data_IF_500289617271
#
_entry.id   IF_500289617271
#
_cell.length_a   1.000
_cell.length_b   1.000
_cell.length_c   1.000
_cell.angle_alpha   90.00
_cell.angle_beta   90.00
_cell.angle_gamma   90.00
#
_symmetry.space_group_name_H-M   'P 1'
#
loop_
_entity.id
_entity.type
_entity.pdbx_description
1 polymer ?
#
# COMPACT_ATOMS: atom_id res chain seq x y z
N UNK A 1 15.88 -13.80 -30.20
CA UNK A 1 15.92 -13.99 -29.43
C UNK A 1 16.45 -14.16 -28.27
N UNK A 2 16.87 -13.23 -27.29
CA UNK A 2 18.23 -13.67 -26.37
C UNK A 2 16.77 -14.30 -25.20
N UNK A 3 17.86 -15.60 -24.62
CA UNK A 3 17.19 -16.47 -23.89
C UNK A 3 17.51 -15.34 -22.61
N UNK A 4 16.43 -15.29 -22.23
CA UNK A 4 16.11 -14.90 -20.40
C UNK A 4 16.97 -15.37 -19.60
N UNK A 5 17.79 -14.51 -18.46
CA UNK A 5 18.80 -14.82 -17.66
C UNK A 5 18.23 -15.47 -16.25
N UNK A 6 16.53 -14.97 -16.27
CA UNK A 6 16.00 -14.95 -14.63
C UNK A 6 14.71 -15.53 -15.30
N UNK A 7 14.29 -16.10 -13.96
CA UNK A 7 12.26 -16.28 -14.36
C UNK A 7 11.91 -14.84 -13.06
N UNK A 8 10.76 -14.10 -13.67
CA UNK A 8 10.47 -12.81 -13.37
C UNK A 8 8.74 -13.02 -12.45
N UNK A 9 8.89 -12.56 -11.78
CA UNK A 9 7.87 -12.54 -10.70
C UNK A 9 7.26 -10.77 -10.19
N UNK A 10 6.28 -11.05 -10.30
CA UNK A 10 5.67 -9.21 -10.24
C UNK A 10 4.91 -9.52 -8.85
N UNK A 11 4.56 -8.29 -8.00
CA UNK A 11 3.52 -8.30 -6.93
C UNK A 11 3.71 -6.80 -7.03
N UNK A 12 2.48 -5.88 -6.45
CA UNK A 12 2.25 -4.55 -6.14
C UNK A 12 1.24 -4.52 -5.44
N UNK A 13 1.21 -3.11 -4.68
CA UNK A 13 0.19 -2.66 -3.78
C UNK A 13 0.17 -3.74 -2.55
N UNK A 14 1.19 -3.78 -2.04
CA UNK A 14 1.10 -4.36 -0.84
C UNK A 14 0.62 -3.86 0.28
N UNK A 15 0.92 -2.38 0.33
CA UNK A 15 0.61 -1.40 1.29
C UNK A 15 0.97 -1.72 2.60
N UNK A 16 2.14 -2.68 2.95
CA UNK A 16 2.73 -2.67 4.52
C UNK A 16 2.43 -1.44 5.58
N UNK A 17 2.24 -1.34 6.79
CA UNK A 17 2.09 0.12 7.25
C UNK A 17 2.70 -0.57 8.70
N UNK A 18 2.34 -0.32 9.85
CA UNK A 18 3.31 -0.36 11.13
C UNK A 18 3.08 -2.08 11.12
N UNK A 19 2.12 -3.05 11.12
CA UNK A 19 1.76 -4.15 11.07
C UNK A 19 1.99 -4.60 12.42
N UNK A 20 2.01 -5.80 13.08
CA UNK A 20 1.95 -6.48 14.57
C UNK A 20 2.57 -5.39 15.25
N UNK A 21 2.02 -5.35 16.45
CA UNK A 21 2.68 -4.87 17.79
C UNK A 21 2.57 -6.05 18.79
N UNK A 22 3.75 -6.38 19.04
CA UNK A 22 4.15 -7.83 20.20
C UNK A 22 3.72 -6.77 21.44
N UNK A 23 3.63 -5.44 22.19
CA UNK A 23 2.92 -4.88 23.07
C UNK A 23 1.87 -5.29 23.22
N UNK A 24 0.74 -4.68 22.48
CA UNK A 24 -0.40 -5.30 23.05
C UNK A 24 -1.10 -6.39 21.97
N UNK A 25 -0.15 -7.17 21.23
CA UNK A 25 -0.90 -8.14 20.64
C UNK A 25 -1.77 -8.22 19.40
N UNK A 26 -1.84 -7.05 18.76
CA UNK A 26 -2.40 -6.94 17.81
C UNK A 26 -2.12 -6.03 16.55
N UNK A 27 -2.63 -6.14 15.15
CA UNK A 27 -2.18 -4.89 14.60
C UNK A 27 -2.60 -3.47 14.35
N UNK A 28 -1.65 -3.13 14.55
CA UNK A 28 -2.10 -1.38 13.99
C UNK A 28 -3.38 -1.27 13.18
N UNK A 29 -4.32 -0.12 13.58
CA UNK A 29 -5.80 0.52 13.48
C UNK A 29 -5.46 0.68 11.26
N UNK A 30 -4.38 1.25 10.78
CA UNK A 30 -4.31 1.47 10.11
C UNK A 30 -2.95 0.66 9.06
N UNK A 31 -3.30 -0.71 9.02
CA UNK A 31 -2.74 -1.89 8.37
C UNK A 31 -3.73 -2.13 7.97
N UNK A 32 -3.25 -2.90 6.25
CA UNK A 32 -3.92 -3.02 5.42
C UNK A 32 -3.49 -4.45 5.37
N UNK A 33 -2.07 -5.14 4.99
CA UNK A 33 -1.43 -5.81 4.63
C UNK A 33 -1.01 -7.27 6.05
N UNK A 34 -2.11 -8.30 5.59
CA UNK A 34 -1.90 -9.36 6.54
C UNK A 34 -1.37 -10.78 6.44
N UNK A 35 -0.46 -10.75 5.09
CA UNK A 35 -0.04 -11.79 4.41
C UNK A 35 1.50 -11.95 4.15
N UNK A 36 2.07 -11.72 5.49
CA UNK A 36 3.50 -12.21 5.68
C UNK A 36 3.68 -13.68 5.81
N UNK A 37 2.95 -14.65 6.31
CA UNK A 37 2.97 -15.73 6.06
C UNK A 37 2.91 -16.31 4.66
N UNK A 38 2.17 -15.87 3.61
CA UNK A 38 1.38 -16.27 2.22
C UNK A 38 2.51 -15.78 1.44
N UNK A 39 2.95 -14.41 1.77
CA UNK A 39 4.07 -13.99 0.61
C UNK A 39 5.53 -14.80 1.10
N UNK A 40 5.73 -15.23 2.05
CA UNK A 40 6.95 -15.91 2.14
C UNK A 40 6.63 -17.20 1.99
N UNK A 41 5.39 -18.27 2.35
CA UNK A 41 5.17 -19.47 1.65
C UNK A 41 5.39 -19.29 -0.29
N UNK A 42 4.79 -17.95 -1.36
CA UNK A 42 4.53 -17.51 -2.35
C UNK A 42 6.34 -17.74 -2.77
N UNK A 43 7.11 -17.11 -2.26
CA UNK A 43 8.66 -16.75 -2.00
C UNK A 43 9.45 -18.16 -2.20
N UNK A 44 8.76 -19.07 -1.14
CA UNK A 44 9.66 -20.25 -0.96
C UNK A 44 9.32 -21.45 -2.26
N UNK A 45 7.97 -21.01 -2.53
CA UNK A 45 7.25 -22.22 -3.45
C UNK A 45 8.10 -21.71 -4.70
N UNK A 46 8.26 -20.64 -5.31
CA UNK A 46 8.83 -20.77 -6.86
C UNK A 46 10.77 -20.77 -6.39
N UNK A 47 11.29 -20.56 -5.03
CA UNK A 47 12.46 -21.01 -5.27
C UNK A 47 12.45 -22.71 -5.27
N UNK A 48 11.85 -23.12 -4.90
CA UNK A 48 11.85 -24.92 -4.85
C UNK A 48 11.80 -25.25 -6.41
N UNK A 49 10.90 -24.28 -7.00
CA UNK A 49 10.75 -25.23 -8.29
C UNK A 49 12.02 -24.67 -9.47
N UNK A 50 12.76 -23.53 -8.67
CA UNK A 50 14.19 -23.68 -9.75
C UNK A 50 14.83 -24.41 -8.88
N UNK A 51 14.87 -25.41 -7.52
CA UNK A 51 16.12 -26.48 -7.13
C UNK A 51 16.02 -27.83 -7.75
N UNK A 52 14.39 -27.73 -7.50
CA UNK A 52 13.77 -28.96 -8.59
C UNK A 52 13.77 -29.10 -9.69
N UNK A 53 13.95 -27.78 -10.91
CA UNK A 53 14.22 -28.29 -11.89
C UNK A 53 15.45 -29.03 -13.04
N UNK A 54 15.42 -29.28 -13.59
CA UNK A 54 15.92 -30.19 -13.75
C UNK A 54 17.38 -29.55 -15.40
N UNK A 55 18.32 -29.75 -15.71
CA UNK A 55 18.82 -29.03 -16.47
C UNK A 55 18.32 -28.41 -17.99
N UNK A 56 17.99 -27.89 -18.22
CA UNK A 56 16.92 -27.39 -19.27
C UNK A 56 15.77 -27.01 -19.33
N UNK A 57 15.49 -27.01 -18.07
CA UNK A 57 14.04 -26.73 -18.05
C UNK A 57 14.26 -25.76 -17.46
N UNK A 58 12.46 -24.46 -18.28
CA UNK A 58 12.20 -23.26 -18.07
C UNK A 58 12.83 -22.54 -16.89
N UNK A 59 12.66 -23.35 -15.38
CA UNK A 59 12.35 -22.65 -14.27
C UNK A 59 14.09 -22.94 -13.60
N UNK A 60 15.04 -23.86 -14.18
CA UNK A 60 16.68 -23.71 -14.42
C UNK A 60 17.18 -22.21 -14.47
N UNK A 61 16.88 -21.63 -13.63
CA UNK A 61 17.37 -20.07 -13.59
C UNK A 61 16.92 -18.96 -12.20
N UNK A 62 17.81 -18.32 -12.09
CA UNK A 62 17.37 -17.71 -10.77
C UNK A 62 16.21 -16.92 -11.17
N UNK A 63 15.96 -16.81 -9.85
CA UNK A 63 14.55 -15.40 -10.07
C UNK A 63 14.70 -13.89 -9.72
N UNK A 64 13.96 -13.05 -10.74
CA UNK A 64 14.08 -12.00 -10.35
C UNK A 64 12.85 -11.45 -9.65
N UNK A 65 12.66 -10.59 -8.26
CA UNK A 65 11.05 -10.18 -7.70
C UNK A 65 11.23 -8.84 -8.10
N UNK A 66 9.74 -8.45 -8.74
CA UNK A 66 9.55 -6.91 -8.78
C UNK A 66 8.27 -6.97 -7.58
N UNK A 67 8.85 -5.75 -6.66
CA UNK A 67 7.33 -5.32 -6.21
C UNK A 67 7.51 -4.09 -6.54
N UNK A 68 6.02 -3.66 -7.53
CA UNK A 68 6.12 -2.89 -8.49
C UNK A 68 5.02 -1.83 -8.14
N UNK A 69 5.84 -0.82 -7.26
CA UNK A 69 4.99 0.60 -6.31
C UNK A 69 4.39 -0.13 -5.17
N UNK A 70 3.82 1.02 -4.50
CA UNK A 70 3.16 0.90 -2.97
C UNK A 70 3.37 -0.75 -2.70
N UNK A 71 4.72 -0.81 -1.88
CA UNK A 71 4.99 -1.86 -1.21
C UNK A 71 4.71 -0.96 0.39
N UNK A 72 5.03 -0.42 0.56
CA UNK A 72 4.96 0.56 2.01
C UNK A 72 3.86 1.18 2.08
N UNK A 73 3.43 1.83 2.63
CA UNK A 73 2.02 3.36 3.57
C UNK A 73 2.70 3.89 4.42
N UNK A 74 3.61 4.96 3.83
CA UNK A 74 4.67 5.58 5.43
C UNK A 74 3.47 6.46 5.60
N UNK A 75 2.46 6.98 5.11
CA UNK A 75 1.69 8.21 5.40
C UNK A 75 0.69 7.26 6.40
N UNK A 76 0.63 5.86 6.79
CA UNK A 76 -0.38 5.25 7.66
C UNK A 76 0.20 4.65 8.69
N UNK A 77 1.69 4.87 8.56
CA UNK A 77 2.05 4.96 9.52
C UNK A 77 2.21 6.31 10.70
N UNK A 78 1.76 5.84 11.89
CA UNK A 78 0.97 7.21 12.45
C UNK A 78 2.02 7.44 14.21
N UNK A 79 1.94 6.50 14.67
CA UNK A 79 3.30 6.55 15.46
C UNK A 79 3.90 7.60 15.67
N UNK A 80 4.29 7.55 17.15
CA UNK A 80 5.90 8.76 17.10
C UNK A 80 6.98 8.10 17.60
N UNK A 81 8.48 8.05 17.56
CA UNK A 81 8.93 8.03 18.62
C UNK A 81 9.30 8.98 19.99
N UNK A 82 9.14 8.45 21.13
CA UNK A 82 9.62 8.88 22.44
C UNK A 82 9.83 10.58 21.98
N UNK A 83 9.28 11.51 23.15
CA UNK A 83 9.92 12.76 22.65
C UNK A 83 11.30 12.82 22.81
N UNK A 84 12.02 12.17 23.62
CA UNK A 84 13.53 12.68 24.01
C UNK A 84 14.89 11.66 22.72
N UNK A 85 13.86 11.35 21.43
CA UNK A 85 14.22 10.02 20.76
C UNK A 85 15.54 11.03 20.17
N UNK A 86 16.69 10.34 19.70
CA UNK A 86 17.81 11.09 19.05
C UNK A 86 17.44 11.93 17.59
N UNK A 87 16.16 10.98 16.92
CA UNK A 87 16.04 11.38 15.87
C UNK A 87 15.60 12.76 15.54
N UNK A 88 14.67 13.70 16.93
CA UNK A 88 14.63 15.14 16.72
C UNK A 88 15.61 15.91 17.05
N UNK A 89 16.41 15.48 18.17
CA UNK A 89 17.73 16.50 18.05
C UNK A 89 18.50 16.19 17.22
N UNK A 90 19.17 14.80 16.71
CA UNK A 90 20.31 15.44 15.69
C UNK A 90 20.12 15.28 14.73
N UNK A 91 18.67 15.89 13.93
CA UNK A 91 18.20 16.25 12.78
C UNK A 91 17.65 17.62 12.19
N UNK A 92 17.03 18.36 14.12
CA UNK A 92 16.73 19.23 14.44
C UNK A 92 14.95 19.25 13.85
N UNK A 93 14.39 18.57 13.95
CA UNK A 93 12.92 17.88 13.26
C UNK A 93 12.16 18.30 14.91
N UNK A 94 11.08 19.42 14.80
CA UNK A 94 10.31 19.67 15.33
C UNK A 94 8.93 19.22 15.36
N UNK A 95 8.81 18.46 16.32
CA UNK A 95 7.25 17.42 16.75
C UNK A 95 6.28 18.52 16.90
N UNK A 96 5.82 19.46 16.24
CA UNK A 96 4.60 20.38 15.68
C UNK A 96 3.40 19.32 16.09
N UNK A 97 2.15 20.13 15.94
CA UNK A 97 0.83 19.78 16.57
C UNK A 97 0.60 18.63 15.64
N UNK A 98 0.74 19.19 14.26
CA UNK A 98 0.40 18.15 13.33
C UNK A 98 1.21 17.11 13.24
N UNK A 99 2.61 17.04 13.38
CA UNK A 99 3.04 15.77 13.84
C UNK A 99 2.86 14.94 14.13
N UNK A 100 2.33 15.35 15.84
CA UNK A 100 1.36 14.59 16.68
C UNK A 100 -0.04 14.04 16.30
N UNK A 101 -0.52 14.89 15.90
CA UNK A 101 -2.10 14.56 15.46
C UNK A 101 -1.62 13.51 13.83
N UNK A 102 -0.75 13.12 13.00
CA UNK A 102 -0.63 12.91 12.01
C UNK A 102 0.22 11.95 11.56
N UNK A 103 1.47 12.00 12.39
CA UNK A 103 2.50 11.01 12.32
C UNK A 103 3.49 12.33 11.83
N UNK A 104 4.92 11.08 11.35
CA UNK A 104 6.06 11.79 10.63
C UNK A 104 5.84 12.55 9.67
N UNK A 105 6.59 13.38 9.25
CA UNK A 105 6.88 13.61 7.74
C UNK A 105 7.34 12.80 6.82
N UNK A 106 7.64 13.50 5.55
CA UNK A 106 8.45 12.92 4.56
C UNK A 106 9.84 12.76 3.97
N UNK A 107 10.50 13.45 4.82
CA UNK A 107 11.93 14.13 5.52
C UNK A 107 12.74 12.66 5.64
N UNK A 108 13.69 12.42 4.91
CA UNK A 108 14.48 11.04 4.67
C UNK A 108 14.98 10.37 5.84
N UNK A 109 15.36 11.59 7.35
CA UNK A 109 15.17 10.75 8.38
C UNK A 109 13.86 10.22 9.01
N UNK A 110 13.01 10.71 8.93
CA UNK A 110 11.74 10.51 9.24
C UNK A 110 11.04 8.85 8.56
N UNK A 111 11.59 8.90 7.52
CA UNK A 111 11.00 7.94 6.25
C UNK A 111 11.79 6.50 6.84
N UNK A 112 12.95 6.71 7.21
CA UNK A 112 13.69 5.72 7.58
C UNK A 112 13.50 5.57 9.51
N UNK A 113 13.02 6.77 10.08
CA UNK A 113 12.00 5.81 11.50
C UNK A 113 11.14 4.66 11.00
N UNK A 114 10.01 5.62 10.09
CA UNK A 114 8.61 4.83 10.10
C UNK A 114 9.10 3.67 9.15
N UNK A 115 10.20 3.63 8.16
CA UNK A 115 10.57 1.77 7.73
C UNK A 115 11.09 0.86 8.82
N UNK A 116 11.60 1.02 9.82
CA UNK A 116 12.19 0.27 10.56
C UNK A 116 10.78 -0.09 11.70
N UNK A 117 9.67 1.45 11.58
CA UNK A 117 8.45 0.98 12.39
C UNK A 117 7.81 -0.64 11.89
N UNK A 118 7.61 -0.27 10.27
CA UNK A 118 6.86 -1.11 9.15
C UNK A 118 7.64 -2.45 9.27
N UNK A 119 9.16 -2.24 9.46
CA UNK A 119 9.77 -4.18 9.46
C UNK A 119 9.82 -4.45 10.54
N UNK A 120 9.62 -3.62 11.69
CA UNK A 120 9.53 -4.52 13.34
C UNK A 120 8.01 -4.99 13.34
N UNK A 121 6.89 -4.09 12.80
CA UNK A 121 5.43 -4.96 12.67
C UNK A 121 5.76 -6.18 11.57
N UNK A 122 6.33 -5.96 10.81
CA UNK A 122 6.37 -7.20 9.60
C UNK A 122 7.49 -8.24 9.27
N UNK A 123 8.42 -8.94 10.54
CA UNK A 123 9.73 -9.35 10.81
C UNK A 123 9.55 -10.43 9.69
N UNK A 124 8.30 -11.67 9.59
CA UNK A 124 8.40 -12.53 8.52
C UNK A 124 8.20 -12.26 7.01
N UNK A 125 7.78 -10.59 6.68
CA UNK A 125 7.85 -10.47 5.04
C UNK A 125 9.29 -10.09 5.08
N UNK A 126 10.35 -9.67 5.93
CA UNK A 126 11.50 -9.56 5.85
C UNK A 126 12.56 -10.25 5.99
N UNK A 127 12.20 -11.47 6.86
CA UNK A 127 12.82 -12.33 7.02
C UNK A 127 12.51 -13.19 5.64
N UNK A 128 11.61 -13.29 5.12
CA UNK A 128 11.74 -13.96 3.53
C UNK A 128 12.08 -13.38 2.17
N UNK A 129 11.80 -11.95 2.05
CA UNK A 129 12.88 -10.92 1.07
C UNK A 129 14.42 -11.33 1.20
N UNK A 130 15.02 -11.56 2.31
CA UNK A 130 15.86 -11.57 3.06
C UNK A 130 16.38 -13.32 2.50
N UNK A 131 15.63 -14.16 2.99
CA UNK A 131 15.61 -15.44 2.35
C UNK A 131 16.14 -15.90 1.44
N UNK A 132 15.05 -15.29 0.45
CA UNK A 132 14.70 -15.04 -0.82
C UNK A 132 15.99 -14.17 -1.90
N UNK A 133 16.54 -13.77 -1.32
CA UNK A 133 18.41 -12.72 -1.59
C UNK A 133 19.60 -14.21 -1.22
N UNK A 134 19.27 -14.95 -0.27
CA UNK A 134 20.23 -16.15 0.10
C UNK A 134 20.50 -16.92 -0.80
N UNK A 135 19.75 -17.03 -1.88
CA UNK A 135 19.84 -17.78 -3.17
C UNK A 135 20.63 -17.33 -4.20
N UNK A 136 21.20 -18.58 -4.42
CA UNK A 136 22.55 -17.64 -5.45
C UNK A 136 22.00 -16.61 -7.21
N UNK A 137 21.95 -15.93 -7.22
CA UNK A 137 21.33 -15.23 -8.47
C UNK A 137 20.07 -14.50 -8.41
N UNK A 138 19.51 -14.70 -7.10
CA UNK A 138 17.88 -14.23 -6.86
C UNK A 138 18.47 -12.26 -6.50
N UNK A 139 17.02 -11.70 -7.52
CA UNK A 139 17.64 -10.52 -6.98
C UNK A 139 15.96 -9.79 -7.07
N UNK A 140 16.04 -8.80 -6.47
CA UNK A 140 14.94 -7.87 -5.74
C UNK A 140 14.98 -6.47 -6.39
N UNK A 141 13.88 -5.87 -7.37
CA UNK A 141 13.72 -4.63 -7.68
C UNK A 141 12.56 -4.25 -7.02
N UNK A 142 12.89 -3.00 -6.35
CA UNK A 142 11.83 -2.34 -5.98
C UNK A 142 11.72 -0.89 -6.62
N UNK A 143 10.64 -1.05 -7.25
CA UNK A 143 9.61 0.59 -7.55
C UNK A 143 9.37 0.83 -7.03
N UNK A 144 8.99 2.81 -6.96
CA UNK A 144 8.43 3.66 -6.29
C UNK A 144 6.84 3.52 -6.35
N UNK A 145 6.38 3.85 -5.71
CA UNK A 145 4.83 4.13 -6.26
C UNK A 145 4.65 5.44 -5.42
N UNK A 146 2.64 5.56 -5.34
CA UNK A 146 2.81 7.03 -4.88
C UNK A 146 2.52 6.93 -3.22
N UNK A 147 2.11 5.83 -2.34
CA UNK A 147 2.08 5.48 -0.91
C UNK A 147 3.61 5.02 -0.40
N UNK A 148 4.97 4.71 -1.18
CA UNK A 148 5.59 4.93 -0.72
C UNK A 148 6.99 5.58 -1.59
N UNK A 149 6.60 6.64 -2.32
CA UNK A 149 7.44 7.66 -3.09
C UNK A 149 8.99 8.16 -2.54
N UNK A 150 8.81 8.06 -1.11
CA UNK A 150 9.90 8.59 -0.35
C UNK A 150 11.28 7.40 0.19
N UNK A 151 10.96 6.01 -1.03
CA UNK A 151 12.02 5.39 -1.29
C UNK A 151 12.84 5.86 -2.42
N UNK A 152 12.92 6.91 -2.60
CA UNK A 152 13.52 7.74 -3.44
C UNK A 152 14.77 8.55 -2.88
N UNK A 153 14.52 8.55 -1.60
CA UNK A 153 15.30 8.69 -0.54
C UNK A 153 16.75 7.74 -0.84
N UNK A 154 17.83 8.56 -0.69
CA UNK A 154 18.99 7.10 -0.87
C UNK A 154 19.64 6.76 0.59
N UNK A 155 19.32 7.09 1.93
CA UNK A 155 19.51 6.55 2.71
C UNK A 155 18.16 5.49 3.43
N UNK A 156 16.70 5.52 2.60
CA UNK A 156 15.71 5.47 2.71
C UNK A 156 16.34 3.82 1.78
N UNK A 157 17.02 3.98 0.64
CA UNK A 157 17.25 2.52 0.51
C UNK A 157 18.50 2.14 0.77
N UNK A 158 19.20 2.49 1.49
CA UNK A 158 19.97 2.21 2.19
C UNK A 158 19.72 1.42 3.18
N UNK A 159 18.87 1.64 4.14
CA UNK A 159 18.30 1.49 5.48
C UNK A 159 17.59 0.22 4.81
N UNK A 160 17.05 0.33 3.69
CA UNK A 160 16.21 -1.24 3.28
C UNK A 160 16.80 -2.35 3.51
N UNK A 161 18.48 -2.13 2.33
CA UNK A 161 19.20 -3.21 2.37
C UNK A 161 19.49 -3.46 3.59
N UNK A 162 20.12 -2.82 4.31
CA UNK A 162 20.52 -3.12 6.07
C UNK A 162 19.33 -4.08 6.61
N UNK A 163 18.00 -3.55 6.71
CA UNK A 163 16.73 -4.03 7.78
C UNK A 163 16.52 -5.36 6.99
N UNK A 164 16.66 -5.67 5.75
CA UNK A 164 16.58 -6.61 5.05
C UNK A 164 17.63 -8.09 5.54
N UNK A 165 19.00 -7.74 5.25
CA UNK A 165 19.91 -8.36 5.91
C UNK A 165 19.81 -8.44 7.27
N UNK A 166 19.83 -7.72 7.93
CA UNK A 166 19.29 -7.96 9.82
C UNK A 166 18.49 -8.82 9.95
N UNK A 167 17.53 -8.76 9.34
CA UNK A 167 16.19 -9.60 9.44
C UNK A 167 16.35 -10.96 9.10
N UNK A 168 17.20 -11.20 8.38
CA UNK A 168 17.82 -12.85 7.68
C UNK A 168 18.26 -13.50 8.87
N UNK A 169 19.47 -12.67 9.02
CA UNK A 169 20.63 -12.54 10.27
C UNK A 169 20.06 -13.52 10.93
N UNK A 170 18.98 -12.71 11.85
CA UNK A 170 18.00 -12.63 13.22
C UNK A 170 17.54 -14.05 12.79
N UNK A 171 16.55 -14.18 11.98
CA UNK A 171 16.22 -15.19 11.69
C UNK A 171 17.14 -16.72 11.22
N UNK A 172 18.20 -16.53 10.42
CA UNK A 172 18.99 -17.96 10.54
C UNK A 172 19.68 -18.00 11.55
N UNK A 173 19.96 -17.32 12.70
CA UNK A 173 20.69 -17.59 14.01
C UNK A 173 19.46 -18.55 15.31
N UNK A 174 18.29 -17.91 14.74
CA UNK A 174 17.21 -19.15 15.23
C UNK A 174 17.06 -19.96 14.73
N UNK A 175 17.37 -20.45 13.58
CA UNK A 175 17.29 -21.93 12.71
C UNK A 175 18.39 -22.52 13.40
N UNK A 176 19.65 -21.68 13.21
CA UNK A 176 20.80 -22.70 13.63
C UNK A 176 20.82 -22.93 15.27
N UNK A 177 20.52 -22.24 16.19
CA UNK A 177 19.86 -22.90 17.69
C UNK A 177 19.04 -24.10 17.83
N UNK A 178 18.30 -24.45 16.54
CA UNK A 178 16.93 -25.65 16.77
C UNK A 178 15.76 -24.89 17.19
N UNK A 179 16.04 -23.70 17.32
CA UNK A 179 14.32 -22.88 17.07
C UNK A 179 13.55 -23.32 16.13
N UNK A 180 12.42 -23.14 16.22
CA UNK A 180 11.71 -24.00 14.82
C UNK A 180 10.47 -22.98 15.21
N UNK A 181 10.39 -21.16 15.08
CA UNK A 181 9.59 -20.38 14.97
C UNK A 181 8.72 -21.22 14.39
N UNK A 182 6.95 -21.01 14.23
CA UNK A 182 6.22 -20.56 13.14
C UNK A 182 6.41 -19.63 12.05
N UNK A 183 7.33 -20.71 10.84
CA UNK A 183 7.68 -20.02 9.42
C UNK A 183 7.63 -20.97 8.42
N UNK A 184 7.38 -20.00 7.52
CA UNK A 184 7.56 -21.16 6.35
C UNK A 184 9.05 -21.26 5.91
N UNK A 185 9.76 -20.86 5.81
CA UNK A 185 10.72 -20.41 5.34
C UNK A 185 11.33 -21.54 5.44
N UNK A 186 12.92 -22.54 4.55
CA UNK A 186 13.18 -23.26 5.14
C UNK A 186 14.66 -23.06 5.18
N UNK A 187 15.09 -23.74 6.57
CA UNK A 187 16.75 -23.47 6.74
C UNK A 187 17.39 -24.50 5.77
N UNK A 188 19.00 -24.51 5.31
CA UNK A 188 19.76 -25.60 4.80
C UNK A 188 21.01 -24.97 5.23
N UNK A 189 21.92 -25.71 5.78
CA UNK A 189 23.15 -25.55 5.99
C UNK A 189 24.18 -24.56 5.41
N UNK A 190 24.45 -24.94 3.91
CA UNK A 190 24.55 -23.95 3.12
C UNK A 190 24.46 -22.46 2.84
N UNK A 191 23.35 -22.05 3.07
CA UNK A 191 22.96 -21.07 3.17
C UNK A 191 23.89 -20.21 3.43
N UNK A 192 24.12 -18.73 2.89
CA UNK A 192 25.18 -17.87 3.17
C UNK A 192 25.29 -17.05 4.92
N UNK A 193 26.10 -17.13 5.87
CA UNK A 193 26.12 -16.42 7.04
C UNK A 193 25.86 -14.86 7.12
N UNK A 194 25.87 -14.26 5.42
CA UNK A 194 25.52 -12.64 5.27
C UNK A 194 25.23 -12.84 3.83
N UNK A 195 24.81 -11.91 3.33
CA UNK A 195 23.60 -11.67 2.09
C UNK A 195 24.93 -10.65 1.37
N UNK A 196 25.21 -10.78 0.49
CA UNK A 196 26.54 -10.44 -0.04
C UNK A 196 25.80 -9.81 -1.65
N UNK A 197 26.92 -8.62 -1.99
CA UNK A 197 26.12 -7.75 -3.19
C UNK A 197 24.86 -7.09 -2.71
N UNK A 198 24.47 -6.95 -1.92
CA UNK A 198 23.09 -6.30 -1.78
C UNK A 198 22.55 -4.91 -2.79
N UNK A 199 23.75 -4.17 -2.90
CA UNK A 199 23.78 -3.01 -3.68
C UNK A 199 23.60 -3.29 -5.02
N UNK A 200 23.91 -4.58 -5.96
CA UNK A 200 23.68 -4.33 -7.28
C UNK A 200 22.47 -5.55 -7.08
N UNK A 201 22.06 -6.09 -6.31
CA UNK A 201 21.30 -7.32 -5.94
C UNK A 201 19.96 -6.79 -5.47
N UNK A 202 19.69 -5.85 -4.50
CA UNK A 202 18.52 -4.78 -4.65
C UNK A 202 18.71 -3.76 -5.43
N UNK A 203 17.80 -3.87 -6.80
CA UNK A 203 17.69 -2.39 -8.05
C UNK A 203 16.52 -1.81 -7.27
N UNK A 204 16.45 -0.38 -6.80
CA UNK A 204 15.55 0.75 -7.15
C UNK A 204 15.76 1.74 -8.33
N UNK A 205 14.89 1.72 -9.22
CA UNK A 205 14.90 1.99 -10.11
C UNK A 205 14.18 3.12 -10.17
N UNK A 206 14.68 4.55 -10.44
CA UNK A 206 14.51 5.98 -10.31
C UNK A 206 13.19 6.16 -11.00
N UNK A 207 12.28 5.83 -11.96
CA UNK A 207 10.97 5.40 -12.43
C UNK A 207 10.48 4.49 -12.70
N UNK A 208 10.73 3.99 -13.96
CA UNK A 208 10.69 2.61 -14.74
C UNK A 208 11.79 1.49 -14.91
N UNK A 209 11.75 0.25 -14.76
CA UNK A 209 12.48 -1.11 -15.15
C UNK A 209 12.51 -1.16 -16.56
N UNK A 210 13.39 -1.35 -17.44
CA UNK A 210 13.52 -1.71 -19.16
C UNK A 210 14.10 -3.33 -19.03
N UNK A 211 13.63 -4.65 -19.17
CA UNK A 211 14.42 -5.87 -19.85
C UNK A 211 13.91 -5.63 -20.86
N UNK A 212 15.44 -5.31 -22.12
CA UNK A 212 15.17 -5.08 -23.27
C UNK A 212 14.39 -6.38 -23.89
N UNK A 213 13.86 -6.12 -25.05
CA UNK A 213 13.31 -7.59 -25.94
C UNK A 213 12.12 -8.04 -24.86
N UNK A 214 12.09 -7.99 -23.79
CA UNK A 214 10.25 -8.72 -22.51
C UNK A 214 9.98 -7.96 -22.50
N UNK A 215 9.90 -6.41 -21.55
CA UNK A 215 8.96 -6.08 -20.89
C UNK A 215 9.65 -4.52 -20.29
N UNK A 216 8.80 -3.05 -19.98
CA UNK A 216 8.87 -2.46 -19.32
C UNK A 216 8.15 -2.39 -18.06
N UNK A 217 8.70 -2.12 -16.98
CA UNK A 217 7.79 -2.16 -15.57
C UNK A 217 7.71 -0.61 -14.75
N UNK A 218 6.40 0.04 -14.52
CA UNK A 218 6.20 0.92 -14.14
C UNK A 218 5.33 0.86 -13.05
N UNK A 219 4.83 1.64 -11.90
CA UNK A 219 3.90 1.88 -11.26
C UNK A 219 2.59 1.99 -11.55
N UNK A 220 2.53 2.98 -12.51
CA UNK A 220 1.00 3.78 -13.13
C UNK A 220 0.68 4.87 -12.68
N UNK A 221 0.99 5.21 -11.35
CA UNK A 221 0.11 6.47 -10.49
C UNK A 221 0.40 7.42 -11.49
N UNK A 222 1.24 7.77 -12.25
CA UNK A 222 1.32 9.37 -13.29
C UNK A 222 0.22 9.18 -14.09
N UNK A 223 -0.80 8.27 -14.52
CA UNK A 223 -2.00 8.18 -15.05
C UNK A 223 -3.18 8.67 -14.17
N UNK A 224 -3.24 8.49 -13.13
CA UNK A 224 -4.61 9.06 -12.28
C UNK A 224 -4.06 10.18 -11.72
N UNK A 225 -4.96 11.43 -12.51
CA UNK A 225 -4.69 12.57 -11.96
C UNK A 225 -4.15 13.07 -10.64
N UNK A 226 -5.01 12.34 -9.92
CA UNK A 226 -5.07 12.56 -7.78
C UNK A 226 -3.37 12.09 -7.70
N UNK A 227 -3.09 10.80 -7.98
CA UNK A 227 -2.30 10.35 -7.35
C UNK A 227 -0.69 10.89 -8.51
N UNK A 228 -0.82 11.37 -9.18
CA UNK A 228 0.50 11.49 -10.17
C UNK A 228 1.25 12.73 -9.45
N UNK A 229 2.68 12.68 -9.44
CA UNK A 229 3.34 13.48 -9.35
C UNK A 229 3.73 14.75 -9.95
N UNK A 230 4.42 16.08 -9.53
CA UNK A 230 4.33 17.02 -10.85
C UNK A 230 5.55 16.52 -11.25
N UNK A 231 6.96 16.04 -10.42
CA UNK A 231 8.22 15.21 -10.78
C UNK A 231 8.05 14.53 -9.88
N UNK A 232 7.98 13.37 -10.02
CA UNK A 232 8.37 11.73 -10.37
C UNK A 232 9.93 11.13 -9.61
N UNK A 233 10.40 11.53 -10.72
CA UNK A 233 12.04 11.98 -10.50
C UNK A 233 12.80 11.83 -9.49
N UNK A 234 12.38 13.18 -9.13
CA UNK A 234 12.88 14.27 -8.07
C UNK A 234 11.33 15.06 -7.38
N UNK A 235 11.00 14.27 -6.32
CA UNK A 235 9.51 14.58 -5.57
C UNK A 235 9.59 15.23 -4.70
N UNK A 236 10.46 16.58 -4.90
CA UNK A 236 10.99 16.96 -3.78
C UNK A 236 10.26 18.25 -3.85
N UNK A 237 10.30 19.18 -2.64
CA UNK A 237 9.40 20.54 -2.55
C UNK A 237 10.98 21.13 -2.90
N UNK A 238 10.52 22.59 -4.46
CA UNK A 238 11.52 23.31 -4.61
C UNK A 238 12.19 24.64 -3.47
N UNK A 239 11.01 24.72 -2.36
CA UNK A 239 11.54 25.94 -1.40
C UNK A 239 12.47 24.84 -0.19
N UNK A 240 11.93 23.62 0.11
CA UNK A 240 11.91 22.47 1.20
C UNK A 240 12.32 21.11 0.19
N UNK A 241 13.69 21.19 -0.35
CA UNK A 241 14.22 20.11 -0.82
C UNK A 241 14.46 18.66 0.31
N UNK A 242 14.35 18.95 1.44
CA UNK A 242 14.30 18.05 2.47
C UNK A 242 13.08 17.18 2.57
N UNK A 243 12.51 17.61 1.63
CA UNK A 243 10.36 16.99 2.41
C UNK A 243 9.84 16.31 0.44
N UNK A 244 9.63 15.09 0.60
CA UNK A 244 8.53 15.00 -0.72
C UNK A 244 7.06 16.10 -0.89
N UNK A 245 7.35 16.65 -2.15
CA UNK A 245 6.09 16.83 -2.65
C UNK A 245 4.53 16.43 -2.64
N UNK A 246 4.00 15.86 -1.75
CA UNK A 246 2.92 14.94 -2.01
C UNK A 246 2.18 15.62 -3.10
N UNK A 247 1.25 13.97 -3.63
CA UNK A 247 0.07 14.58 -4.64
C UNK A 247 -1.70 14.74 -3.81
N UNK A 248 -2.58 15.43 -4.42
CA UNK A 248 -3.48 15.28 -3.71
C UNK A 248 -3.68 14.38 -2.98
N UNK A 249 -4.03 13.04 -3.73
CA UNK A 249 -4.36 12.37 -3.09
C UNK A 249 -3.75 11.73 -1.77
N UNK A 250 -2.71 12.05 -1.64
CA UNK A 250 -1.66 11.63 -0.22
C UNK A 250 -2.48 12.69 0.67
N UNK A 251 -2.76 13.93 0.32
CA UNK A 251 -3.34 14.42 1.74
C UNK A 251 -4.48 14.22 2.11
N UNK A 252 -5.39 13.52 1.78
CA UNK A 252 -6.56 13.08 1.62
C UNK A 252 -6.21 11.55 2.45
N UNK A 253 -5.55 11.09 2.09
CA UNK A 253 -5.54 10.03 3.03
C UNK A 253 -4.51 10.50 4.34
N UNK A 254 -3.58 11.10 4.26
CA UNK A 254 -2.60 12.00 5.99
C UNK A 254 -3.68 12.45 6.48
N UNK A 255 -4.73 13.43 5.72
CA UNK A 255 -5.77 13.93 6.78
C UNK A 255 -7.01 13.83 7.04
N UNK A 256 -7.39 13.22 6.16
CA UNK A 256 -8.39 12.53 6.09
C UNK A 256 -8.91 10.81 6.50
N UNK A 257 -8.37 10.32 5.84
CA UNK A 257 -8.97 8.75 5.66
C UNK A 257 -8.49 8.22 7.18
N UNK A 258 -6.78 8.44 7.57
CA UNK A 258 -6.17 7.35 8.78
C UNK A 258 -7.65 7.90 10.12
N UNK A 259 -7.79 9.40 9.94
CA UNK A 259 -8.71 9.60 11.35
C UNK A 259 -9.90 8.77 11.20
N UNK A 260 -10.28 8.56 9.96
CA UNK A 260 -11.68 7.91 9.68
C UNK A 260 -11.39 6.35 10.14
N UNK A 261 -10.46 5.79 9.89
CA UNK A 261 -10.33 4.20 10.07
C UNK A 261 -10.02 4.01 11.40
N UNK A 262 -9.68 4.55 12.11
CA UNK A 262 -9.81 5.43 13.58
C UNK A 262 -11.11 5.30 13.85
N UNK A 263 -12.01 5.59 13.56
CA UNK A 263 -13.25 5.33 13.88
C UNK A 263 -14.20 4.01 13.16
N UNK A 264 -13.41 3.87 11.85
CA UNK A 264 -14.79 2.95 11.19
C UNK A 264 -13.60 1.89 10.20
N UNK A 265 -13.03 1.02 10.37
CA UNK A 265 -11.80 -0.12 10.01
C UNK A 265 -12.13 -0.67 8.45
N UNK A 266 -13.57 0.07 7.79
CA UNK A 266 -13.88 -0.85 6.29
C UNK A 266 -13.71 0.69 5.58
N UNK A 267 -13.69 1.83 5.45
CA UNK A 267 -13.98 2.97 4.97
C UNK A 267 -13.04 2.99 3.76
N UNK A 268 -12.02 2.44 4.06
CA UNK A 268 -11.46 2.88 2.43
C UNK A 268 -11.61 1.31 1.06
N UNK A 269 -12.56 0.45 1.68
CA UNK A 269 -13.13 -0.31 1.19
C UNK A 269 -14.48 0.02 0.18
N UNK A 270 -14.82 1.06 0.52
CA UNK A 270 -16.00 1.98 0.68
C UNK A 270 -16.21 2.74 -1.16
N UNK A 271 -16.20 1.96 -2.08
CA UNK A 271 -16.47 2.43 -3.37
C UNK A 271 -17.80 2.61 -3.63
N UNK A 272 -18.38 4.07 -4.29
CA UNK A 272 -17.73 4.98 -4.82
C UNK A 272 -17.35 5.67 -3.39
N UNK A 273 -16.31 6.87 -3.55
CA UNK A 273 -16.07 7.86 -2.19
C UNK A 273 -17.23 9.15 -1.73
N UNK A 274 -17.49 9.23 -3.29
CA UNK A 274 -18.73 10.34 -2.85
C UNK A 274 -20.22 10.04 -2.23
N UNK A 275 -20.34 8.46 -2.08
CA UNK A 275 -21.36 7.66 -1.07
C UNK A 275 -21.07 7.96 0.33
N UNK A 276 -19.74 7.89 0.41
CA UNK A 276 -18.77 7.89 2.05
C UNK A 276 -19.13 9.52 2.61
N UNK A 277 -18.12 10.16 1.39
CA UNK A 277 -18.31 11.38 1.84
C UNK A 277 -20.04 11.80 1.84
N UNK A 278 -20.70 11.75 1.42
CA UNK A 278 -22.19 12.05 1.33
C UNK A 278 -22.40 11.39 2.81
N UNK A 279 -22.33 9.87 3.48
CA UNK A 279 -22.47 9.36 4.16
C UNK A 279 -22.33 10.29 5.58
N UNK A 280 -20.77 10.30 5.79
CA UNK A 280 -20.02 11.14 6.73
C UNK A 280 -20.51 12.55 6.87
N UNK A 281 -20.65 13.58 5.72
CA UNK A 281 -21.80 14.47 6.28
C UNK A 281 -23.19 14.34 6.91
N UNK A 282 -23.76 13.03 6.54
CA UNK A 282 -24.99 13.23 6.88
C UNK A 282 -24.97 12.44 8.50
N UNK A 283 -23.55 12.03 8.97
CA UNK A 283 -24.42 11.05 9.95
C UNK A 283 -23.50 11.36 11.01
N UNK A 284 -21.64 11.95 10.80
CA UNK A 284 -20.90 12.26 11.72
C UNK A 284 -20.58 14.07 11.19
N UNK A 285 -21.49 14.98 11.46
CA UNK A 285 -21.31 16.21 10.76
C UNK A 285 -20.58 17.06 11.54
N UNK A 286 -20.06 16.88 12.91
CA UNK A 286 -19.59 17.60 14.01
C UNK A 286 -18.23 17.79 13.44
N UNK A 287 -18.25 16.34 13.52
CA UNK A 287 -16.61 15.89 13.56
C UNK A 287 -16.01 16.08 12.04
N UNK A 288 -16.99 15.70 10.85
CA UNK A 288 -16.51 16.17 9.60
C UNK A 288 -16.20 17.87 9.70
N UNK A 289 -17.30 18.24 10.03
CA UNK A 289 -17.53 19.89 10.10
C UNK A 289 -16.12 20.55 10.87
N UNK A 290 -15.76 19.85 12.19
CA UNK A 290 -14.36 20.61 12.55
C UNK A 290 -13.15 20.13 12.02
N UNK A 291 -13.02 19.00 11.07
CA UNK A 291 -12.03 18.93 10.28
C UNK A 291 -11.91 19.74 9.07
N UNK A 292 -13.16 19.47 8.81
CA UNK A 292 -13.08 20.86 7.21
C UNK A 292 -12.42 22.30 8.07
N UNK A 293 -13.03 23.01 8.71
CA UNK A 293 -12.67 24.17 9.57
C UNK A 293 -11.25 24.11 9.75
N UNK A 294 -10.86 23.17 10.13
CA UNK A 294 -9.30 23.15 10.94
C UNK A 294 -8.59 22.80 9.56
N UNK A 295 -8.53 22.04 8.42
CA UNK A 295 -7.67 22.38 6.81
C UNK A 295 -8.43 22.75 5.65
N UNK A 296 -8.80 24.51 5.55
CA UNK A 296 -9.51 24.82 4.65
C UNK A 296 -8.51 25.12 3.61
N UNK A 297 -7.45 25.53 3.29
CA UNK A 297 -7.04 25.65 2.16
C UNK A 297 -6.57 24.12 1.11
N UNK A 298 -6.57 23.09 2.11
CA UNK A 298 -6.39 21.09 1.88
C UNK A 298 -7.64 21.39 0.76
N UNK A 299 -8.93 21.38 1.68
CA UNK A 299 -9.90 21.28 1.30
C UNK A 299 -10.45 21.91 -0.25
N UNK A 300 -10.08 23.27 -0.34
CA UNK A 300 -10.18 24.18 -1.43
C UNK A 300 -9.54 23.47 -2.86
N UNK A 301 -7.95 23.22 -2.43
CA UNK A 301 -7.34 22.21 -3.15
C UNK A 301 -7.69 20.90 -4.09
N UNK A 302 -8.37 20.10 -3.01
CA UNK A 302 -9.50 18.78 -3.27
C UNK A 302 -10.69 19.05 -3.86
N UNK A 303 -11.23 19.81 -3.60
CA UNK A 303 -12.93 20.13 -4.53
C UNK A 303 -12.18 21.42 -5.53
N UNK A 304 -11.26 21.99 -5.63
CA UNK A 304 -10.93 22.31 -7.44
C UNK A 304 -10.51 21.26 -8.01
N UNK A 305 -9.68 20.22 -7.79
CA UNK A 305 -9.70 19.18 -9.01
C UNK A 305 -10.36 18.26 -8.65
N UNK A 306 -10.96 18.20 -8.00
CA UNK A 306 -12.74 17.25 -8.29
C UNK A 306 -13.61 17.77 -8.90
N UNK A 307 -13.59 19.22 -9.03
CA UNK A 307 -14.27 19.82 -9.72
C UNK A 307 -14.00 20.20 -11.18
N UNK A 308 -12.16 19.85 -11.54
CA UNK A 308 -12.04 20.08 -12.07
C UNK A 308 -11.82 18.16 -13.46
N UNK A 309 -12.17 17.36 -12.33
CA UNK A 309 -12.82 16.00 -12.89
C UNK A 309 -13.99 15.41 -13.54
N UNK A 310 -14.83 16.33 -12.67
CA UNK A 310 -16.15 16.22 -13.32
C UNK A 310 -16.39 17.39 -14.53
N UNK A 311 -15.35 18.24 -14.63
CA UNK A 311 -15.50 19.31 -16.29
C UNK A 311 -14.69 18.53 -17.48
N UNK A 312 -13.42 17.94 -17.32
CA UNK A 312 -12.96 16.97 -18.43
C UNK A 312 -13.66 15.20 -18.11
N UNK A 313 -14.48 15.19 -17.36
CA UNK A 313 -15.41 13.42 -18.22
C UNK A 313 -16.60 13.76 -18.76
N UNK A 314 -17.31 15.51 -18.22
CA UNK A 314 -18.55 16.06 -19.06
C UNK A 314 -17.94 15.78 -20.71
N UNK A 315 -16.75 16.25 -20.80
CA UNK A 315 -16.28 17.00 -22.14
C UNK A 315 -15.78 15.23 -22.62
N UNK A 316 -15.42 14.58 -22.08
CA UNK A 316 -15.33 13.33 -22.92
C UNK A 316 -16.41 12.57 -23.00
N UNK A 317 -17.66 12.67 -22.63
CA UNK A 317 -18.76 12.07 -22.68
C UNK A 317 -19.41 12.65 -23.67
N UNK A 318 -19.30 13.79 -23.99
CA UNK A 318 -20.13 14.72 -24.93
C UNK A 318 -19.45 14.47 -26.52
N UNK A 319 -18.57 13.38 -26.70
CA UNK A 319 -17.67 12.89 -27.43
C UNK A 319 -17.91 11.53 -28.17
N UNK A 320 -18.78 10.67 -27.41
CA UNK A 320 -18.36 8.95 -27.87
C UNK A 320 -19.98 8.62 -27.55
N UNK A 321 -20.89 8.97 -28.07
CA UNK A 321 -22.37 8.06 -27.69
C UNK A 321 -22.35 7.31 -28.82
N UNK A 322 -22.33 6.45 -28.56
CA UNK A 322 -23.35 4.74 -29.34
C UNK A 322 -23.90 4.20 -28.44
N UNK A 323 -25.21 3.28 -28.57
CA UNK A 323 -25.54 2.37 -27.78
C UNK A 323 -24.77 1.03 -27.42
N UNK A 324 -25.03 1.08 -25.94
CA UNK A 324 -24.96 -0.52 -25.63
C UNK A 324 -26.24 -1.35 -25.44
N UNK A 325 -25.90 -2.48 -25.65
CA UNK A 325 -26.99 -3.44 -25.36
C UNK A 325 -26.64 -4.56 -24.25
N UNK A 326 -27.16 -5.12 -23.39
CA UNK A 326 -26.14 -5.58 -21.76
C UNK A 326 -25.64 -7.16 -22.20
N UNK A 327 -24.24 -7.69 -21.52
CA UNK A 327 -24.23 -8.70 -21.48
C UNK A 327 -24.02 -9.39 -20.06
N UNK A 328 -24.14 -10.40 -19.91
CA UNK A 328 -24.29 -11.48 -18.10
C UNK A 328 -23.16 -10.84 -17.66
N UNK A 329 -23.15 -10.88 -16.18
CA UNK A 329 -22.25 -11.51 -14.99
C UNK A 329 -21.94 -12.73 -15.06
N UNK A 330 -21.23 -13.46 -14.38
CA UNK A 330 -20.34 -14.80 -14.10
C UNK A 330 -19.66 -14.92 -12.76
N UNK A 331 -20.32 -15.56 -12.05
CA UNK A 331 -19.86 -15.48 -10.20
C UNK A 331 -18.54 -16.16 -9.96
N UNK A 332 -17.67 -16.08 -8.93
CA UNK A 332 -16.78 -16.65 -8.24
C UNK A 332 -17.29 -16.33 -6.86
N UNK A 333 -17.73 -17.49 -5.87
CA UNK A 333 -17.89 -17.62 -4.84
C UNK A 333 -17.05 -18.44 -3.90
N UNK A 334 -16.35 -17.53 -2.41
CA UNK A 334 -16.03 -18.19 -1.56
C UNK A 334 -16.11 -17.09 -0.41
N UNK A 335 -17.02 -16.62 0.27
CA UNK A 335 -17.22 -16.22 1.72
C UNK A 335 -18.43 -16.60 2.17
N UNK A 336 -19.29 -17.54 2.28
CA UNK A 336 -20.45 -17.87 2.37
C UNK A 336 -21.12 -17.10 3.77
N UNK A 337 -20.17 -17.27 4.69
CA UNK A 337 -20.31 -16.57 6.10
C UNK A 337 -20.93 -15.71 6.64
N UNK A 338 -20.31 -14.50 6.14
CA UNK A 338 -20.01 -12.97 6.11
C UNK A 338 -21.39 -12.70 5.30
N UNK A 339 -21.67 -13.05 4.20
CA UNK A 339 -22.48 -12.70 3.01
C UNK A 339 -23.81 -12.97 3.16
N UNK A 340 -24.49 -14.01 4.09
CA UNK A 340 -25.57 -13.79 4.70
C UNK A 340 -26.13 -13.02 6.35
N UNK A 341 -24.99 -12.60 6.40
CA UNK A 341 -25.14 -11.39 7.66
C UNK A 341 -25.01 -9.83 6.84
N UNK A 342 -24.55 -10.01 5.70
CA UNK A 342 -24.75 -9.05 5.44
C UNK A 342 -25.70 -8.92 3.86
N UNK A 343 -26.40 -9.79 3.63
CA UNK A 343 -27.61 -9.97 3.30
C UNK A 343 -29.29 -9.87 4.02
N UNK A 344 -28.78 -10.10 5.44
CA UNK A 344 -29.72 -9.51 6.27
C UNK A 344 -29.91 -8.22 6.28
N UNK A 345 -28.55 -7.45 6.87
CA UNK A 345 -28.70 -6.36 7.27
C UNK A 345 -29.33 -5.51 5.67
N UNK A 346 -28.86 -5.86 4.50
CA UNK A 346 -29.28 -5.13 3.55
C UNK A 346 -30.97 -5.19 2.93
N UNK A 347 -30.87 -6.65 3.46
CA UNK A 347 -32.62 -6.76 3.65
C UNK A 347 -32.96 -5.85 4.82
N UNK A 348 -32.79 -5.45 5.73
CA UNK A 348 -33.68 -4.35 7.01
C UNK A 348 -33.30 -3.16 6.23
N UNK A 349 -32.18 -2.81 5.19
CA UNK A 349 -31.95 -1.46 4.67
C UNK A 349 -33.14 -1.30 3.15
N UNK A 350 -33.72 -2.15 2.87
CA UNK A 350 -34.49 -2.23 2.03
C UNK A 350 -36.06 -1.90 2.35
N UNK A 351 -36.09 -2.59 3.21
CA UNK A 351 -37.48 -2.86 4.30
C UNK A 351 -37.81 -1.49 4.47
N UNK A 352 -36.91 -0.77 5.52
CA UNK A 352 -36.68 0.67 5.57
C UNK A 352 -37.22 1.82 4.88
N UNK A 353 -36.22 1.38 3.26
CA UNK A 353 -36.78 2.32 1.94
C UNK A 353 -38.19 1.94 1.60
N UNK A 354 -38.94 0.93 1.59
CA UNK A 354 -40.30 0.72 0.85
C UNK A 354 -41.46 1.51 1.96
N UNK A 355 -41.17 1.49 2.90
CA UNK A 355 -42.52 2.31 3.94
C UNK A 355 -42.58 3.78 3.32
N UNK A 356 -41.53 4.22 2.41
CA UNK A 356 -41.64 6.32 1.69
C UNK A 356 -42.39 6.16 0.69
N UNK A 357 -42.60 4.96 -0.12
CA UNK A 357 -42.99 4.89 -1.62
C UNK A 357 -44.65 4.73 -1.22
N UNK A 358 -45.25 4.20 -0.53
CA UNK A 358 -46.43 3.58 -0.64
C UNK A 358 -48.14 5.06 0.38
N UNK A 359 -47.37 6.39 0.13
CA UNK A 359 -47.74 7.01 0.79
C UNK A 359 -48.20 8.58 -0.35
N UNK A 360 -47.84 8.01 -1.87
CA UNK A 360 -47.75 9.07 -2.84
C UNK A 360 -48.72 8.52 -4.00
N UNK A 361 -49.60 7.54 -3.77
CA UNK A 361 -50.37 7.32 -5.15
C UNK A 361 -51.79 6.99 -4.57
N UNK A 362 -52.58 7.86 -3.47
CA UNK A 362 -53.70 7.51 -3.52
C UNK A 362 -54.24 9.01 -3.62
N UNK A 363 -54.19 9.45 -4.69
CA UNK A 363 -55.73 10.76 -4.95
C UNK A 363 -55.26 10.49 -6.55
N UNK A 364 -56.09 10.46 -6.84
CA UNK A 364 -56.59 10.76 -8.53
C UNK A 364 -56.70 9.77 -9.64
N UNK A 365 -57.34 8.75 -9.68
CA UNK A 365 -58.87 8.92 -10.76
C UNK A 365 -60.05 8.58 -10.47
N UNK A 366 -60.88 9.10 -10.53
CA UNK A 366 -62.26 8.97 -10.46
C UNK A 366 -63.40 7.94 -10.84
N UNK A 367 -63.86 7.40 -9.94
CA UNK A 367 -65.18 6.88 -10.71
C UNK A 367 -66.60 6.52 -9.95
N UNK A 368 -67.81 7.59 -10.35
CA UNK A 368 -68.74 7.91 -9.58
C UNK A 368 -68.41 8.89 -8.14
#
# INVERSE_FOLDING_TARGET
MMKSTHNYLFVSDLHLSEGWDPHTGKFSRNEDFFYDTEFAQFLVYHVKLAQEADSGDPYDKPWKLFINGDAFDFLQVTSLPPDDHPLFTKYGIDLTDNKREYGLGTSEPETVWKLKKIVDGHPVFFQALGWFLAHEGNELVLLKGNHDIEIFWPKVQSALRHLIDEKYRLWRAEMTQGYAPDTPLTYDSSMPDILEELDERIIFPTWLYHEPELFFVEHGSQYDPANMFRNFITPTIPDRPDMVELPSGSFLVRYFFNKIEQLHPFADNLRPLGRYVNWALNYELVDTMKMVLRNPRTIIKFLSNFLGKQRKQAKLEDKTAVPNEPVEQTDYTLQKKRVDELRTVQAQFLAIGQQKSTRSSLATFSGF
#
